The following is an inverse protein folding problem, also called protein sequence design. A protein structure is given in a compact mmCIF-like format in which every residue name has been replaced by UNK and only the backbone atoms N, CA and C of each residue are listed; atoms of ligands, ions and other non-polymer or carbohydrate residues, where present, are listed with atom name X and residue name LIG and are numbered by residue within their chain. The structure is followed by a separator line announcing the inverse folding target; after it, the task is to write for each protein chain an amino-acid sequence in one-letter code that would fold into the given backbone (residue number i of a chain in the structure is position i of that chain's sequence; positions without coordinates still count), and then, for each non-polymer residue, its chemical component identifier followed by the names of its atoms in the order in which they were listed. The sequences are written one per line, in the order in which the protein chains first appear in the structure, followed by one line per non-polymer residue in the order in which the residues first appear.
data_IF_624639369401
#
_entry.id   IF_624639369401
#
_cell.length_a   1.000
_cell.length_b   1.000
_cell.length_c   1.000
_cell.angle_alpha   90.00
_cell.angle_beta   90.00
_cell.angle_gamma   90.00
#
_symmetry.space_group_name_H-M   'P 1'
#
loop_
_entity.id
_entity.type
_entity.pdbx_description
1 polymer ?
#
# COMPACT_ATOMS: atom_id res chain seq x y z
N UNK A 1 -7.86 -16.45 -2.37
CA UNK A 1 -6.96 -15.94 -1.94
C UNK A 1 -5.82 -15.50 -1.79
N UNK A 2 -5.18 -14.19 -1.20
CA UNK A 2 -4.08 -13.51 -1.25
C UNK A 2 -3.83 -13.40 -0.40
N UNK A 3 -2.14 -13.83 -0.23
CA UNK A 3 -1.08 -13.96 0.81
C UNK A 3 -0.78 -12.16 0.87
N UNK A 4 -0.91 -11.19 0.04
CA UNK A 4 -0.36 -9.94 0.03
C UNK A 4 -1.16 -9.05 -0.91
N UNK A 5 -1.41 -7.85 -0.30
CA UNK A 5 -2.40 -6.82 -0.69
C UNK A 5 -1.54 -5.46 -0.84
N UNK A 6 -1.47 -4.92 -1.86
CA UNK A 6 -0.96 -3.49 -2.61
C UNK A 6 -2.11 -2.47 -2.80
N UNK A 7 -1.97 -1.80 -1.65
CA UNK A 7 -2.99 -0.38 -1.77
C UNK A 7 -2.43 0.68 -2.54
N UNK A 8 -3.33 1.61 -4.04
CA UNK A 8 -2.50 2.34 -4.50
C UNK A 8 -3.90 3.54 -4.66
N UNK A 9 -3.21 4.64 -4.36
CA UNK A 9 -4.15 5.83 -4.88
C UNK A 9 -3.35 7.13 -5.10
N UNK A 10 -3.92 7.78 -6.10
CA UNK A 10 -4.00 9.04 -6.53
C UNK A 10 -3.99 9.87 -5.46
N UNK A 11 -3.19 11.07 -5.39
CA UNK A 11 -2.89 11.82 -4.37
C UNK A 11 -3.85 13.26 -5.17
N UNK A 12 -5.44 13.79 -4.41
CA UNK A 12 -5.86 14.67 -4.86
C UNK A 12 -5.59 16.04 -3.94
N UNK A 13 -5.75 16.00 -3.01
CA UNK A 13 -6.27 16.84 -1.70
C UNK A 13 -4.96 16.62 -0.75
N UNK A 14 -3.67 16.87 -0.46
CA UNK A 14 -2.96 16.10 0.18
C UNK A 14 -3.10 14.68 1.12
N UNK A 15 -4.00 13.64 0.47
CA UNK A 15 -4.14 12.33 1.13
C UNK A 15 -4.52 11.46 -0.40
N UNK A 16 -5.06 10.37 0.18
CA UNK A 16 -5.89 9.00 -0.57
C UNK A 16 -6.87 9.69 -0.75
N UNK A 17 -7.06 9.34 -1.91
CA UNK A 17 -8.61 9.53 -2.73
C UNK A 17 -9.30 8.86 -1.91
N UNK A 18 -11.33 9.87 -1.60
CA UNK A 18 -11.93 9.53 -1.30
C UNK A 18 -12.69 8.26 -1.25
N UNK A 19 -12.31 7.22 -2.79
CA UNK A 19 -12.93 6.05 -2.97
C UNK A 19 -12.01 5.53 -2.35
N UNK A 20 -11.02 4.85 -2.18
CA UNK A 20 -9.85 4.45 -1.63
C UNK A 20 -10.32 4.64 0.08
N UNK A 21 -10.24 5.83 0.57
CA UNK A 21 -10.87 6.02 2.34
C UNK A 21 -12.18 4.81 2.44
N UNK A 22 -13.35 5.72 1.44
CA UNK A 22 -14.43 4.66 1.52
C UNK A 22 -14.31 2.64 1.38
N UNK A 23 -13.27 2.84 0.23
CA UNK A 23 -12.83 0.95 0.85
C UNK A 23 -11.89 0.64 1.88
N UNK A 24 -11.50 1.56 2.36
CA UNK A 24 -11.20 1.32 3.30
C UNK A 24 -11.66 0.83 4.86
N UNK A 25 -12.12 1.79 4.95
CA UNK A 25 -13.44 2.25 6.56
C UNK A 25 -14.21 0.87 5.87
N UNK A 26 -15.01 0.43 4.64
CA UNK A 26 -15.78 -0.46 4.81
C UNK A 26 -15.34 -2.00 5.05
N UNK A 27 -13.68 -2.02 4.14
CA UNK A 27 -13.24 -3.37 5.19
C UNK A 27 -12.72 -3.38 6.50
N UNK A 28 -12.76 -2.36 7.42
CA UNK A 28 -12.40 -2.37 8.41
C UNK A 28 -13.34 -2.77 9.27
N UNK A 29 -14.36 -2.07 8.88
CA UNK A 29 -15.91 -2.62 9.53
C UNK A 29 -15.99 -4.32 9.13
N UNK A 30 -16.22 -4.81 8.13
CA UNK A 30 -16.33 -6.33 7.78
C UNK A 30 -15.38 -6.89 8.82
N UNK A 31 -14.17 -6.70 8.78
CA UNK A 31 -13.27 -6.86 9.49
C UNK A 31 -13.25 -6.92 11.21
N UNK A 32 -13.94 -5.88 11.25
CA UNK A 32 -14.27 -5.74 12.85
C UNK A 32 -15.28 -6.97 13.40
N UNK A 33 -16.48 -6.62 12.26
CA UNK A 33 -17.25 -7.61 12.31
C UNK A 33 -17.14 -9.46 12.72
N UNK A 34 -15.67 -9.60 12.22
CA UNK A 34 -15.21 -11.18 12.08
C UNK A 34 -13.99 -11.41 12.37
N UNK A 35 -13.95 -10.68 13.58
CA UNK A 35 -12.09 -10.64 14.14
C UNK A 35 -11.50 -12.00 14.28
N UNK A 36 -12.35 -12.71 14.68
CA UNK A 36 -11.61 -14.25 15.38
C UNK A 36 -11.56 -15.13 13.54
N UNK A 37 -12.03 -14.49 12.90
CA UNK A 37 -11.14 -15.18 11.48
C UNK A 37 -9.94 -14.76 10.82
N UNK A 38 -9.95 -13.59 11.36
CA UNK A 38 -8.52 -12.68 11.11
C UNK A 38 -7.98 -12.62 9.50
N UNK A 39 -9.19 -11.91 9.14
CA UNK A 39 -9.36 -11.96 7.42
C UNK A 39 -7.99 -11.73 7.01
N UNK A 40 -7.18 -10.74 7.44
CA UNK A 40 -6.13 -9.33 7.02
C UNK A 40 -4.63 -10.50 7.59
N UNK A 41 -4.67 -11.12 8.83
CA UNK A 41 -3.85 -11.07 9.75
C UNK A 41 -2.49 -11.76 8.71
N UNK A 42 -1.28 -10.84 9.69
CA UNK A 42 -0.24 -11.69 9.27
C UNK A 42 -0.12 -12.06 7.52
N UNK A 43 -1.21 -11.33 6.72
CA UNK A 43 -1.00 -10.59 5.59
C UNK A 43 0.47 -9.66 5.03
N UNK A 44 0.99 -9.82 3.83
CA UNK A 44 2.00 -9.13 3.38
C UNK A 44 1.19 -7.35 2.90
N UNK A 45 1.45 -6.28 3.74
CA UNK A 45 0.60 -5.22 2.67
C UNK A 45 1.53 -3.97 2.36
N UNK A 46 1.53 -3.71 1.28
CA UNK A 46 2.33 -2.39 0.96
C UNK A 46 1.43 -1.02 0.37
N UNK A 47 1.34 0.08 0.88
CA UNK A 47 1.25 1.44 -0.16
C UNK A 47 1.97 1.76 -1.15
N UNK A 48 1.24 2.08 -2.64
CA UNK A 48 1.67 3.33 -3.49
C UNK A 48 0.86 4.77 -3.71
N UNK A 49 2.06 5.38 -3.95
CA UNK A 49 0.80 6.68 -4.40
C UNK A 49 1.32 7.21 -5.76
N UNK A 50 0.31 7.98 -6.60
CA UNK A 50 0.99 9.04 -7.34
C UNK A 50 0.07 9.99 -7.46
N UNK A 51 1.50 11.21 -7.37
CA UNK A 51 0.96 12.57 -7.22
C UNK A 51 2.03 13.29 -8.34
N UNK A 52 0.87 14.73 -8.39
CA UNK A 52 1.31 15.78 -9.24
C UNK A 52 2.86 16.14 -8.56
N UNK A 53 2.96 16.59 -7.36
CA UNK A 53 3.89 17.61 -6.32
C UNK A 53 3.40 16.86 -4.93
N UNK A 54 2.78 17.49 -3.99
CA UNK A 54 3.24 17.45 -2.87
C UNK A 54 1.90 16.46 -1.79
N UNK A 55 1.38 16.20 -0.77
CA UNK A 55 0.64 15.62 -0.06
C UNK A 55 1.21 13.79 -0.38
N UNK A 56 1.92 13.34 -1.01
CA UNK A 56 1.98 11.65 -0.96
C UNK A 56 1.88 11.01 0.01
N UNK A 57 3.11 11.58 1.09
CA UNK A 57 3.23 11.11 2.20
C UNK A 57 2.24 10.70 2.59
N UNK A 58 1.39 11.45 3.15
CA UNK A 58 0.01 11.61 3.52
C UNK A 58 -0.57 10.47 3.58
N UNK A 59 -1.15 10.18 1.96
CA UNK A 59 -1.83 9.46 1.24
C UNK A 59 -1.00 7.88 2.04
N UNK A 60 0.07 7.87 1.68
CA UNK A 60 0.96 6.73 2.59
C UNK A 60 0.68 6.22 3.81
N UNK A 61 0.46 6.83 4.59
CA UNK A 61 0.50 7.16 6.04
C UNK A 61 -0.95 6.73 6.24
N UNK A 62 -1.88 7.32 5.85
CA UNK A 62 -3.27 6.43 5.75
C UNK A 62 -3.36 5.19 5.46
N UNK A 63 -2.99 4.76 4.18
CA UNK A 63 -3.26 3.26 3.79
C UNK A 63 -1.76 2.71 4.44
N UNK A 64 -1.21 2.61 5.26
CA UNK A 64 -0.05 2.40 6.28
C UNK A 64 -1.20 1.84 7.62
N UNK A 65 -2.06 2.85 8.37
CA UNK A 65 -2.70 2.52 9.31
C UNK A 65 -3.56 1.76 8.98
N UNK A 66 -4.30 1.76 8.08
CA UNK A 66 -5.18 0.42 7.65
C UNK A 66 -4.68 -1.13 7.69
N UNK A 67 -3.26 -0.90 6.98
CA UNK A 67 -1.85 -2.26 7.20
C UNK A 67 -2.25 -2.74 9.15
N UNK A 68 -1.87 -1.60 9.85
CA UNK A 68 -1.42 -1.64 10.83
C UNK A 68 -2.32 -2.20 12.01
N UNK A 69 -4.00 -1.28 11.53
CA UNK A 69 -4.81 -1.98 12.25
C UNK A 69 -5.45 -3.08 11.92
N UNK A 70 -4.81 -3.59 10.86
CA UNK A 70 -5.34 -5.36 10.36
C UNK A 70 -4.16 -6.47 11.14
N UNK A 71 -3.46 -6.02 11.34
CA UNK A 71 -2.46 -6.92 12.14
C UNK A 71 -1.34 -7.89 10.81
N UNK A 72 -1.36 -6.75 10.10
CA UNK A 72 -0.69 -7.07 8.71
C UNK A 72 0.64 -6.59 8.68
N UNK A 73 2.20 -7.07 8.27
CA UNK A 73 3.45 -7.16 7.96
C UNK A 73 3.63 -6.11 6.89
N UNK A 74 4.07 -4.51 7.04
CA UNK A 74 4.12 -3.64 6.12
C UNK A 74 5.45 -3.66 5.82
N UNK A 75 5.42 -3.20 4.13
CA UNK A 75 6.89 -3.60 3.19
C UNK A 75 7.11 -2.34 3.14
N UNK A 76 8.65 -2.12 3.24
CA UNK A 76 9.11 -0.40 2.61
C UNK A 76 9.65 -1.07 1.51
N UNK A 77 10.32 0.33 1.07
CA UNK A 77 11.44 0.15 -0.09
C UNK A 77 12.09 0.58 0.38
N UNK A 78 13.20 0.84 -0.65
CA UNK A 78 14.42 2.24 -0.25
C UNK A 78 14.66 3.97 -0.68
N UNK A 79 12.80 3.91 -0.65
CA UNK A 79 12.62 5.01 -0.62
C UNK A 79 10.96 4.98 -0.14
N UNK A 80 10.08 6.15 -0.38
CA UNK A 80 8.72 6.50 0.38
C UNK A 80 8.30 5.74 -0.99
N UNK A 81 7.24 4.88 -1.23
CA UNK A 81 6.81 4.34 -2.44
C UNK A 81 5.89 4.97 -3.32
N UNK A 82 6.13 6.19 -3.69
CA UNK A 82 5.81 7.37 -4.41
C UNK A 82 6.30 6.95 -5.84
N UNK A 83 5.54 7.67 -6.88
CA UNK A 83 5.94 8.23 -8.41
C UNK A 83 5.32 9.23 -8.76
N UNK A 84 5.60 10.65 -9.29
CA UNK A 84 4.99 12.16 -9.53
C UNK A 84 4.80 11.81 -10.99
N UNK A 85 3.97 12.75 -11.56
CA UNK A 85 3.01 12.80 -12.71
C UNK A 85 1.65 13.44 -12.57
N UNK A 86 1.49 13.98 -13.91
CA UNK A 86 0.34 14.83 -13.69
C UNK A 86 -0.64 14.48 -14.58
N UNK A 87 0.08 14.14 -16.27
CA UNK A 87 -0.86 13.37 -17.55
C UNK A 87 -0.81 12.23 -17.38
N UNK A 88 -1.88 11.40 -17.82
CA UNK A 88 -1.27 9.89 -17.92
C UNK A 88 -0.02 9.37 -19.06
N UNK A 89 0.71 8.26 -18.08
CA UNK A 89 1.71 7.88 -18.53
C UNK A 89 2.88 8.94 -17.98
N UNK A 90 2.98 9.81 -17.78
CA UNK A 90 4.29 11.02 -16.94
C UNK A 90 4.57 10.46 -15.67
N UNK A 91 4.37 9.02 -14.98
CA UNK A 91 4.95 8.51 -14.29
C UNK A 91 5.71 7.54 -14.69
N UNK A 92 5.86 7.11 -16.11
CA UNK A 92 7.29 6.72 -16.75
C UNK A 92 8.09 7.30 -16.65
N UNK A 93 8.09 8.30 -16.48
CA UNK A 93 9.63 9.42 -16.47
C UNK A 93 10.08 9.82 -15.57
N UNK A 94 9.17 9.26 -14.40
CA UNK A 94 10.37 9.57 -12.97
C UNK A 94 10.85 7.65 -12.92
N UNK A 95 12.30 8.10 -13.32
CA UNK A 95 13.01 6.85 -12.53
C UNK A 95 13.15 6.75 -11.35
N UNK A 96 13.39 7.63 -10.43
CA UNK A 96 13.68 7.37 -9.02
C UNK A 96 12.25 6.45 -8.41
N UNK A 97 11.06 7.12 -8.53
CA UNK A 97 10.06 6.46 -8.27
C UNK A 97 9.74 5.53 -9.11
N UNK A 98 9.93 4.86 -10.23
CA UNK A 98 10.00 3.02 -10.88
C UNK A 98 10.79 2.41 -9.79
N UNK A 99 11.75 3.11 -9.80
CA UNK A 99 12.82 2.43 -9.11
C UNK A 99 12.43 2.03 -7.39
N UNK A 100 11.73 2.81 -7.02
CA UNK A 100 11.51 2.16 -5.95
C UNK A 100 10.02 1.95 -5.65
N UNK A 101 9.18 1.47 -6.82
CA UNK A 101 8.36 0.88 -6.85
C UNK A 101 8.66 -0.81 -7.38
N UNK A 102 10.36 -0.84 -8.09
CA UNK A 102 10.30 -1.97 -8.09
C UNK A 102 11.45 -2.93 -6.91
N UNK A 103 11.98 -1.85 -6.37
CA UNK A 103 12.64 -2.83 -4.64
C UNK A 103 11.27 -2.94 -4.18
N UNK A 104 10.29 -1.82 -4.12
CA UNK A 104 9.16 -2.47 -3.13
C UNK A 104 8.58 -4.42 -3.48
N UNK A 105 8.47 -4.40 -4.71
CA UNK A 105 7.96 -5.13 -5.01
C UNK A 105 8.72 -6.36 -5.01
N UNK A 106 10.54 -6.70 -5.24
CA UNK A 106 11.58 -7.31 -4.54
C UNK A 106 11.02 -7.74 -3.15
N UNK A 107 11.24 -6.71 -2.21
CA UNK A 107 10.95 -6.58 -0.69
C UNK A 107 9.75 -7.63 -0.46
N UNK A 108 9.05 -7.42 -0.84
CA UNK A 108 7.38 -7.83 -1.02
C UNK A 108 7.83 -9.63 -1.39
N UNK A 109 7.81 -9.78 -2.47
CA UNK A 109 8.31 -11.13 -2.98
C UNK A 109 9.55 -11.88 -1.77
N UNK A 110 10.51 -11.42 -1.33
CA UNK A 110 11.03 -11.49 -0.37
C UNK A 110 10.51 -12.14 0.96
N UNK A 111 9.74 -11.35 1.43
CA UNK A 111 8.73 -11.39 2.94
C UNK A 111 7.77 -12.49 2.80
N UNK A 112 7.06 -12.51 1.15
CA UNK A 112 6.34 -13.73 1.14
C UNK A 112 6.69 -15.00 1.02
N UNK A 113 7.82 -15.00 0.19
CA UNK A 113 8.71 -16.29 0.66
C UNK A 113 9.30 -16.91 1.76
N UNK A 114 9.54 -16.09 2.67
CA UNK A 114 10.41 -16.10 3.97
C UNK A 114 8.98 -16.77 4.65
N UNK A 115 8.08 -15.92 4.93
CA UNK A 115 6.55 -16.66 5.00
C UNK A 115 6.07 -18.10 5.08
N UNK A 116 5.83 -18.45 3.69
CA UNK A 116 5.33 -19.52 2.91
C UNK A 116 6.62 -20.61 3.83
N UNK A 117 7.67 -20.25 3.31
CA UNK A 117 8.73 -21.73 4.29
C UNK A 117 8.57 -21.76 5.10
N UNK A 118 7.82 -21.19 6.12
CA UNK A 118 8.04 -21.04 7.68
C UNK A 118 6.02 -21.99 8.17
N UNK A 119 5.37 -21.78 6.72
CA UNK A 119 4.15 -22.09 7.09
C UNK A 119 3.63 -24.13 7.18
#
# INVERSE_FOLDING_TARGET
EADGIILGSPVYTANLSANMQAFLERASVVTDMNRDAGLFRHKVGAAVTAARRGGAVNALDAMNHFFLLQEMFVVGSCYWPLAYGQMPGDVQNDAEGLNTMSVLGKNMAYLLKALKERS
#
